data_IF_410011976513
#
_entry.id   IF_410011976513
#
_cell.length_a   1.000
_cell.length_b   1.000
_cell.length_c   1.000
_cell.angle_alpha   90.00
_cell.angle_beta   90.00
_cell.angle_gamma   90.00
#
_symmetry.space_group_name_H-M   'P 1'
#
loop_
_entity.id
_entity.type
_entity.pdbx_description
1 polymer ?
#
# COMPACT_ATOMS: atom_id res chain seq x y z
N UNK A 1 15.98 -2.35 21.11
CA UNK A 1 15.15 -3.23 21.31
C UNK A 1 13.73 -2.30 21.57
N UNK A 2 13.83 -1.43 22.65
CA UNK A 2 12.27 -0.83 22.75
C UNK A 2 11.93 0.21 21.72
N UNK A 3 12.92 0.54 20.76
CA UNK A 3 12.45 1.33 19.96
C UNK A 3 11.73 0.88 18.79
N UNK A 4 11.80 -0.49 18.37
CA UNK A 4 11.12 -1.50 18.10
C UNK A 4 9.88 -1.82 17.38
N UNK A 5 9.40 -1.79 19.43
CA UNK A 5 7.95 -2.36 19.60
C UNK A 5 7.38 -0.72 19.15
N UNK A 6 7.79 0.13 19.61
CA UNK A 6 6.97 1.32 19.94
C UNK A 6 6.57 1.90 18.27
N UNK A 7 7.12 1.28 17.14
CA UNK A 7 6.81 1.24 15.28
C UNK A 7 5.91 0.31 15.48
N UNK A 8 6.45 -0.73 15.75
CA UNK A 8 5.18 -1.84 15.49
C UNK A 8 3.98 -1.40 15.87
N UNK A 9 3.84 -1.01 17.18
CA UNK A 9 2.36 -0.67 18.26
C UNK A 9 1.91 0.23 16.87
N UNK A 10 2.51 1.57 16.66
CA UNK A 10 1.83 2.12 15.41
C UNK A 10 1.48 1.68 14.30
N UNK A 11 2.09 0.88 13.63
CA UNK A 11 1.96 0.09 12.38
C UNK A 11 0.17 -0.35 12.62
N UNK A 12 0.36 -0.86 13.81
CA UNK A 12 -0.78 -2.12 14.01
C UNK A 12 -1.99 -0.70 14.34
N UNK A 13 -1.60 0.21 15.17
CA UNK A 13 -2.97 1.16 14.51
C UNK A 13 -3.23 1.88 13.95
N UNK A 14 -2.15 2.01 12.72
CA UNK A 14 -2.46 2.36 11.78
C UNK A 14 -3.55 1.57 10.61
N UNK A 15 -3.38 0.00 10.77
CA UNK A 15 -3.64 -0.81 10.23
C UNK A 15 -5.14 -1.17 11.27
N UNK A 16 -5.51 -0.43 11.91
CA UNK A 16 -6.95 -0.63 12.54
C UNK A 16 -7.84 0.57 12.42
N UNK A 17 -7.50 1.85 12.10
CA UNK A 17 -7.68 3.03 11.96
C UNK A 17 -8.98 2.97 10.92
N UNK A 18 -8.95 2.43 9.47
CA UNK A 18 -9.81 2.17 8.44
C UNK A 18 -11.05 1.57 9.43
N UNK A 19 -11.05 0.01 10.06
CA UNK A 19 -11.89 -0.61 10.62
C UNK A 19 -12.57 0.71 11.72
N UNK A 20 -12.19 1.18 12.49
CA UNK A 20 -13.05 1.82 13.40
C UNK A 20 -13.70 3.40 12.45
N UNK A 21 -13.16 3.81 11.88
CA UNK A 21 -13.82 4.85 10.65
C UNK A 21 -14.67 3.74 10.30
N UNK A 22 -15.01 2.71 9.47
CA UNK A 22 -16.09 1.86 8.92
C UNK A 22 -16.74 1.77 9.67
N UNK A 23 -16.82 1.25 11.43
CA UNK A 23 -17.84 1.10 12.41
C UNK A 23 -18.63 2.24 12.42
N UNK A 24 -17.90 3.38 12.28
CA UNK A 24 -18.65 5.04 13.04
C UNK A 24 -19.21 5.75 11.44
N UNK A 25 -18.90 5.29 10.75
CA UNK A 25 -19.68 5.79 9.46
C UNK A 25 -20.66 4.66 9.02
N UNK A 26 -20.83 3.46 9.49
CA UNK A 26 -21.53 2.25 8.59
C UNK A 26 -22.98 2.63 8.79
N UNK A 27 -23.47 3.14 9.91
CA UNK A 27 -24.69 4.11 9.70
C UNK A 27 -25.16 4.37 9.21
N UNK A 28 -24.21 5.62 8.81
CA UNK A 28 -24.91 6.47 7.76
C UNK A 28 -24.88 6.63 6.33
N UNK A 29 -24.14 5.24 6.08
CA UNK A 29 -23.86 4.79 4.23
C UNK A 29 -25.40 4.51 3.87
N UNK A 30 -25.35 4.90 2.70
CA UNK A 30 -26.58 4.47 1.84
C UNK A 30 -26.31 2.56 1.90
N UNK A 31 -27.18 2.38 1.35
CA UNK A 31 -27.44 0.95 1.58
C UNK A 31 -26.64 0.23 0.19
N UNK A 32 -26.26 0.67 -0.93
CA UNK A 32 -25.74 0.37 -1.89
C UNK A 32 -24.29 1.59 -2.22
N UNK A 33 -23.23 1.10 -2.12
CA UNK A 33 -21.85 1.80 -2.00
C UNK A 33 -21.17 1.72 -3.19
N UNK A 34 -20.35 2.52 -3.77
CA UNK A 34 -19.56 1.99 -4.65
C UNK A 34 -18.22 1.22 -4.55
N UNK A 35 -18.06 -0.17 -5.16
CA UNK A 35 -16.81 -1.21 -5.13
C UNK A 35 -16.19 -1.32 -6.21
N UNK A 36 -16.16 -0.66 -7.28
CA UNK A 36 -15.62 -0.42 -8.41
C UNK A 36 -15.72 0.70 -9.58
N UNK A 37 -14.65 0.77 -9.91
CA UNK A 37 -13.98 2.11 -10.63
C UNK A 37 -13.62 1.89 -12.15
N UNK A 38 -14.25 2.06 -13.03
CA UNK A 38 -13.07 1.90 -14.31
C UNK A 38 -11.96 3.33 -14.10
N UNK A 39 -11.21 2.76 -15.62
CA UNK A 39 -10.46 3.76 -16.19
C UNK A 39 -10.24 4.91 -16.32
N UNK A 40 -11.92 5.43 -15.99
CA UNK A 40 -11.99 6.84 -16.37
C UNK A 40 -12.27 7.55 -14.81
N UNK A 41 -12.68 6.32 -13.87
CA UNK A 41 -12.59 6.56 -12.92
C UNK A 41 -14.16 7.13 -11.89
N UNK A 42 -14.95 6.50 -13.22
CA UNK A 42 -16.67 6.40 -12.66
C UNK A 42 -16.34 4.79 -11.95
N UNK A 43 -17.82 4.88 -11.42
CA UNK A 43 -18.15 3.99 -10.52
C UNK A 43 -18.97 2.96 -11.50
N UNK A 44 -18.51 2.02 -11.86
CA UNK A 44 -18.77 1.06 -12.78
C UNK A 44 -19.73 -0.07 -11.82
N UNK A 45 -19.36 -0.97 -10.69
CA UNK A 45 -19.63 -1.38 -9.85
C UNK A 45 -20.41 -1.17 -8.73
N UNK A 46 -21.17 -1.72 -7.93
CA UNK A 46 -21.91 -1.22 -6.64
C UNK A 46 -21.90 -2.85 -5.93
N UNK A 47 -22.12 -2.38 -4.48
CA UNK A 47 -22.46 -3.51 -3.40
C UNK A 47 -23.31 -2.80 -2.33
N UNK A 48 -23.51 -4.27 -1.30
CA UNK A 48 -24.18 -3.50 -0.39
C UNK A 48 -23.05 -2.73 0.57
N UNK A 49 -23.65 -1.94 1.87
CA UNK A 49 -22.21 -1.02 2.58
C UNK A 49 -21.82 -1.50 3.12
N UNK A 50 -21.90 -3.22 3.43
CA UNK A 50 -20.95 -3.95 4.14
C UNK A 50 -19.69 -4.11 3.78
N UNK A 51 -19.64 -3.85 2.42
CA UNK A 51 -18.48 -3.64 1.20
C UNK A 51 -17.69 -2.99 2.07
N UNK A 52 -17.67 -1.83 2.69
CA UNK A 52 -16.59 -0.84 3.36
C UNK A 52 -15.83 -1.93 3.87
N UNK A 53 -16.01 -2.91 4.92
CA UNK A 53 -15.35 -3.26 6.03
C UNK A 53 -14.33 -4.29 5.26
N UNK A 54 -14.94 -4.63 3.47
CA UNK A 54 -13.82 -4.91 3.02
C UNK A 54 -12.79 -4.22 2.76
N UNK A 55 -12.42 -3.15 2.00
CA UNK A 55 -11.58 -2.45 2.41
C UNK A 55 -10.77 -1.67 3.43
N UNK A 56 -11.48 -1.91 4.39
CA UNK A 56 -11.63 -1.62 5.42
C UNK A 56 -10.42 -2.18 6.32
N UNK A 57 -10.40 -3.51 5.96
CA UNK A 57 -9.95 -4.72 6.54
C UNK A 57 -8.64 -4.86 5.65
N UNK A 58 -8.42 -4.54 4.52
CA UNK A 58 -7.05 -4.94 4.25
C UNK A 58 -6.03 -4.04 4.76
N UNK A 59 -5.45 -3.26 5.28
CA UNK A 59 -4.35 -2.83 5.99
C UNK A 59 -4.68 -3.70 7.12
N UNK A 60 -4.92 -4.36 7.48
CA UNK A 60 -4.65 -5.81 8.91
C UNK A 60 -4.63 -7.08 8.29
N UNK A 61 -4.86 -7.36 6.72
CA UNK A 61 -4.62 -8.44 6.33
C UNK A 61 -3.37 -8.53 5.53
N UNK A 62 -2.83 -7.06 5.06
CA UNK A 62 -1.37 -6.72 4.58
C UNK A 62 -0.44 -6.52 5.86
N UNK A 63 -0.87 -6.15 7.03
CA UNK A 63 0.03 -6.12 7.82
C UNK A 63 -0.04 -7.58 8.57
N UNK A 64 -0.49 -8.40 8.47
CA UNK A 64 -0.69 -9.91 9.06
C UNK A 64 0.05 -10.36 8.07
N UNK A 65 0.20 -10.30 7.12
CA UNK A 65 0.70 -10.89 5.58
C UNK A 65 2.46 -10.53 5.73
N UNK A 66 2.71 -9.10 5.76
CA UNK A 66 4.09 -8.17 6.31
C UNK A 66 4.63 -8.68 7.33
N UNK A 67 3.84 -8.82 8.04
CA UNK A 67 4.09 -9.78 9.57
C UNK A 67 4.86 -11.37 9.71
N UNK A 68 4.30 -11.97 8.68
CA UNK A 68 4.33 -13.08 8.58
C UNK A 68 5.41 -13.82 7.54
N UNK A 69 5.99 -12.65 6.34
CA UNK A 69 7.02 -12.86 5.62
C UNK A 69 8.32 -12.69 6.35
N UNK A 70 8.67 -12.47 7.37
CA UNK A 70 10.03 -13.08 8.24
C UNK A 70 10.31 -14.24 8.07
N UNK A 71 8.99 -14.82 8.28
CA UNK A 71 8.82 -16.29 9.11
C UNK A 71 8.52 -16.87 8.25
N UNK A 72 8.19 -17.00 6.57
CA UNK A 72 7.79 -17.78 5.65
C UNK A 72 9.40 -18.23 4.91
N UNK A 73 9.77 -16.72 5.15
CA UNK A 73 10.80 -16.53 3.67
C UNK A 73 12.47 -17.49 4.82
N UNK A 74 12.79 -18.44 3.44
CA UNK A 74 14.06 -19.06 4.05
C UNK A 74 15.12 -18.43 4.19
N UNK A 75 15.10 -16.99 3.78
CA UNK A 75 16.21 -15.72 3.62
C UNK A 75 15.85 -15.24 4.85
N UNK A 76 14.73 -15.39 5.93
CA UNK A 76 14.15 -14.67 7.52
C UNK A 76 15.24 -14.15 7.91
N UNK A 77 16.18 -14.49 8.05
CA UNK A 77 17.18 -13.51 8.89
C UNK A 77 17.72 -12.59 8.37
N UNK A 78 17.80 -12.32 6.64
CA UNK A 78 18.16 -11.39 5.93
C UNK A 78 17.22 -10.04 6.48
N UNK A 79 15.85 -9.77 6.84
CA UNK A 79 15.14 -8.83 7.40
C UNK A 79 15.43 -8.22 8.41
N UNK A 80 16.21 -8.73 9.02
CA UNK A 80 17.07 -7.82 10.61
C UNK A 80 17.92 -6.61 9.83
N UNK A 81 18.52 -6.83 9.02
CA UNK A 81 19.48 -6.41 7.99
C UNK A 81 18.75 -4.78 7.25
N UNK A 82 17.28 -4.93 7.33
CA UNK A 82 16.85 -4.38 5.96
C UNK A 82 15.40 -3.67 6.99
N UNK A 83 15.45 -4.23 8.57
CA UNK A 83 13.67 -3.86 9.13
C UNK A 83 13.59 -2.03 9.37
N UNK A 84 14.51 -1.11 9.13
CA UNK A 84 14.01 0.15 8.73
C UNK A 84 13.27 0.32 7.32
N UNK A 85 13.75 -0.33 6.19
CA UNK A 85 13.08 0.22 5.70
C UNK A 85 11.81 -1.14 5.01
N UNK A 86 11.74 -1.99 5.39
CA UNK A 86 11.04 -2.50 6.17
C UNK A 86 9.54 -2.40 6.85
N UNK A 87 9.88 -1.76 7.37
CA UNK A 87 8.64 -1.04 8.61
C UNK A 87 8.47 0.17 7.73
N UNK A 88 9.18 0.89 6.84
CA UNK A 88 8.60 2.14 6.56
C UNK A 88 7.63 1.59 5.12
N UNK A 89 8.07 0.58 4.33
CA UNK A 89 6.91 -0.03 3.28
C UNK A 89 5.78 -0.38 4.22
N UNK A 90 6.15 -1.34 5.18
CA UNK A 90 4.45 -1.15 6.01
C UNK A 90 3.40 -0.20 6.43
N UNK A 91 4.26 1.16 6.59
CA UNK A 91 3.83 2.20 7.04
C UNK A 91 2.85 2.94 5.98
N UNK A 92 3.82 2.66 4.52
CA UNK A 92 3.38 2.96 3.35
C UNK A 92 1.95 2.51 2.63
N UNK A 93 2.39 1.35 2.90
CA UNK A 93 0.69 0.36 2.24
C UNK A 93 -0.49 0.43 3.63
N UNK A 94 0.32 1.28 4.58
CA UNK A 94 -1.01 1.24 5.84
C UNK A 94 -2.08 2.56 5.04
N UNK A 95 -0.83 3.23 4.86
CA UNK A 95 -1.76 4.54 4.72
C UNK A 95 -2.02 5.13 3.87
N UNK A 96 -1.57 4.19 2.21
CA UNK A 96 -2.31 3.98 1.10
C UNK A 96 -3.74 3.19 1.39
N UNK A 97 -3.94 2.80 2.02
CA UNK A 97 -5.13 1.40 2.75
C UNK A 97 -6.48 2.33 3.18
N UNK A 98 -5.58 2.79 4.11
CA UNK A 98 -6.12 4.39 5.10
C UNK A 98 -7.32 5.24 3.63
N UNK A 99 -6.15 5.58 2.64
CA UNK A 99 -6.63 6.64 2.00
C UNK A 99 -7.61 5.65 0.72
N UNK A 100 -7.29 4.63 0.54
CA UNK A 100 -8.71 3.90 -0.22
C UNK A 100 -9.83 3.35 0.94
N UNK A 101 -9.88 3.29 1.56
CA UNK A 101 -10.94 3.68 2.63
C UNK A 101 -11.69 4.60 2.63
N UNK A 102 -11.09 5.93 2.99
CA UNK A 102 -11.69 7.20 2.77
C UNK A 102 -12.27 7.34 1.57
N UNK A 103 -11.82 7.11 0.31
CA UNK A 103 -11.96 7.40 -0.88
C UNK A 103 -13.53 6.61 -0.85
N UNK A 104 -13.10 5.26 -0.59
CA UNK A 104 -14.72 4.91 -0.91
C UNK A 104 -15.41 5.50 0.06
N UNK A 105 -15.10 5.68 0.91
CA UNK A 105 -16.61 6.06 1.78
C UNK A 105 -16.65 7.69 1.63
N UNK A 106 -16.16 8.38 0.84
CA UNK A 106 -16.26 9.83 0.19
C UNK A 106 -17.37 9.41 -0.78
N UNK A 107 -16.76 8.37 -2.00
CA UNK A 107 -17.50 8.26 -3.10
C UNK A 107 -19.00 7.80 -2.70
N UNK A 108 -19.28 7.21 -1.48
CA UNK A 108 -20.29 6.72 -1.45
C UNK A 108 -21.50 7.44 -1.05
N UNK A 109 -21.02 8.91 -0.77
CA UNK A 109 -22.56 9.38 -0.73
C UNK A 109 -22.97 10.50 -1.79
N UNK A 110 -24.24 10.53 -1.89
CA UNK A 110 -24.87 10.88 -3.08
C UNK A 110 -24.46 12.44 -3.61
N UNK A 111 -24.43 12.45 -4.65
CA UNK A 111 -23.84 13.81 -5.05
C UNK A 111 -22.18 13.93 -5.12
N UNK A 112 -21.79 13.57 -4.64
CA UNK A 112 -20.32 13.20 -4.00
C UNK A 112 -19.27 13.31 -5.37
N UNK A 113 -18.55 14.17 -5.89
CA UNK A 113 -17.64 14.26 -7.04
C UNK A 113 -16.31 13.88 -6.43
N UNK A 114 -15.79 12.72 -6.52
CA UNK A 114 -14.35 12.22 -5.80
C UNK A 114 -13.64 11.89 -7.51
N UNK A 115 -12.66 12.56 -7.45
CA UNK A 115 -11.51 12.24 -8.54
C UNK A 115 -10.87 10.77 -8.13
N UNK A 116 -11.72 10.02 -8.26
CA UNK A 116 -11.43 8.39 -8.12
C UNK A 116 -9.69 7.91 -8.79
N UNK A 117 -10.26 8.06 -9.95
CA UNK A 117 -8.81 8.20 -11.27
C UNK A 117 -7.65 8.58 -10.89
N UNK A 118 -7.73 9.58 -10.47
CA UNK A 118 -6.78 11.06 -9.70
C UNK A 118 -6.20 10.24 -8.34
N UNK A 119 -6.92 9.92 -7.58
CA UNK A 119 -6.72 9.02 -6.31
C UNK A 119 -5.43 8.10 -5.93
N UNK A 120 -6.21 7.06 -7.11
CA UNK A 120 -5.69 5.50 -7.35
C UNK A 120 -4.14 6.09 -7.90
N UNK A 121 -4.38 6.71 -9.12
CA UNK A 121 -3.12 6.88 -10.08
C UNK A 121 -2.02 7.87 -8.81
N UNK A 122 -2.42 8.63 -8.65
CA UNK A 122 -1.52 9.27 -7.57
C UNK A 122 -0.99 8.81 -6.17
N UNK A 123 -1.98 8.16 -5.70
CA UNK A 123 -1.48 6.93 -4.36
C UNK A 123 -0.49 6.48 -4.68
N UNK A 124 -1.49 5.08 -5.92
CA UNK A 124 0.10 4.37 -6.54
C UNK A 124 1.11 5.14 -6.78
N UNK A 125 1.51 5.87 -7.60
CA UNK A 125 2.41 6.73 -7.77
C UNK A 125 3.49 7.26 -6.67
N UNK A 126 3.08 7.23 -5.76
CA UNK A 126 3.63 7.37 -4.36
C UNK A 126 3.76 6.07 -3.66
N UNK A 127 3.03 5.38 -4.01
CA UNK A 127 3.56 4.01 -3.15
C UNK A 127 5.14 3.41 -3.88
N UNK A 128 4.50 3.45 -5.28
CA UNK A 128 6.09 3.37 -6.36
C UNK A 128 7.11 3.93 -5.81
N UNK A 129 7.12 5.45 -5.96
CA UNK A 129 8.01 6.33 -5.67
C UNK A 129 9.12 5.80 -3.61
N UNK A 130 7.76 5.51 -2.83
CA UNK A 130 8.40 5.15 -1.45
C UNK A 130 9.21 3.60 -1.83
N UNK A 131 8.58 2.99 -2.18
CA UNK A 131 9.13 1.28 -2.61
C UNK A 131 10.50 1.72 -2.95
N UNK A 132 10.74 2.41 -4.32
CA UNK A 132 11.69 2.46 -5.24
C UNK A 132 13.17 3.56 -4.26
N UNK A 133 12.48 3.88 -3.38
CA UNK A 133 13.75 4.78 -2.60
C UNK A 133 14.26 3.85 -1.50
N UNK A 134 13.70 2.92 -1.22
CA UNK A 134 13.94 1.81 -0.45
C UNK A 134 14.36 0.73 -1.26
N UNK A 135 14.32 0.33 -2.19
CA UNK A 135 14.78 -0.58 -3.13
C UNK A 135 16.25 -1.03 -3.24
N UNK A 136 17.23 0.23 -3.07
CA UNK A 136 18.53 -0.27 -2.92
C UNK A 136 18.73 -0.56 -1.41
N UNK A 137 18.09 -0.46 -0.27
CA UNK A 137 18.28 -0.93 0.75
C UNK A 137 17.69 -2.41 1.40
N UNK A 138 17.37 -3.46 0.54
CA UNK A 138 16.49 -4.58 0.07
C UNK A 138 17.61 -5.68 0.38
N UNK A 139 17.70 -5.93 1.25
CA UNK A 139 18.84 -7.65 1.46
C UNK A 139 18.21 -8.86 0.64
N UNK A 140 19.30 -9.48 0.34
CA UNK A 140 18.50 -10.69 -0.66
C UNK A 140 17.58 -11.90 0.31
N UNK A 141 15.97 -12.08 -0.01
CA UNK A 141 15.02 -12.62 0.42
C UNK A 141 14.43 -13.41 -0.64
N UNK A 142 13.50 -14.18 -0.65
CA UNK A 142 12.48 -14.51 -1.53
C UNK A 142 11.09 -14.10 -1.17
N UNK A 143 11.12 -13.19 -0.99
CA UNK A 143 9.14 -12.62 -0.57
C UNK A 143 9.30 -11.10 -1.19
N UNK A 144 10.51 -10.48 -1.23
CA UNK A 144 10.06 -8.61 -1.37
C UNK A 144 11.44 -8.81 -1.63
N UNK A 145 11.20 -7.37 -3.74
CA UNK A 145 11.97 -7.17 -4.60
C UNK A 145 11.93 -7.56 -5.95
N UNK A 146 13.06 -7.36 -6.69
CA UNK A 146 13.32 -7.97 -7.84
C UNK A 146 14.06 -9.02 -7.85
N UNK A 147 12.85 -10.26 -8.11
CA UNK A 147 13.55 -12.04 -7.69
C UNK A 147 13.49 -12.18 -8.85
N UNK A 148 14.61 -12.85 -9.42
CA UNK A 148 15.06 -13.60 -10.61
C UNK A 148 16.10 -14.32 -10.16
N UNK A 149 15.90 -15.61 -11.56
CA UNK A 149 17.07 -16.47 -11.05
C UNK A 149 18.26 -16.13 -10.69
N UNK A 150 19.05 -15.38 -11.06
CA UNK A 150 20.56 -13.97 -11.45
C UNK A 150 20.21 -13.34 -10.18
N UNK A 151 19.39 -12.59 -9.63
CA UNK A 151 19.35 -11.77 -8.50
C UNK A 151 19.16 -12.93 -7.49
N UNK A 152 18.76 -13.95 -6.97
CA UNK A 152 18.69 -14.97 -6.28
C UNK A 152 19.79 -15.73 -5.90
N UNK A 153 20.52 -15.83 -7.26
CA UNK A 153 21.93 -16.63 -7.11
C UNK A 153 23.02 -15.85 -6.64
N UNK A 154 22.90 -14.88 -7.11
CA UNK A 154 24.47 -13.55 -6.71
C UNK A 154 23.83 -12.51 -5.29
N UNK A 155 24.38 -11.93 -4.75
CA UNK A 155 24.00 -10.65 -3.59
C UNK A 155 24.92 -9.99 -4.41
N UNK A 156 25.62 -9.68 -5.63
CA UNK A 156 26.39 -8.79 -6.31
C UNK A 156 25.12 -8.31 -7.28
N UNK A 157 24.55 -9.37 -8.12
CA UNK A 157 23.58 -9.10 -9.16
C UNK A 157 22.38 -8.50 -8.10
N UNK A 158 21.99 -8.99 -7.21
CA UNK A 158 20.60 -8.29 -6.49
C UNK A 158 20.77 -7.19 -5.69
N UNK A 159 22.26 -6.50 -5.64
CA UNK A 159 22.32 -5.53 -5.05
C UNK A 159 22.45 -4.26 -6.00
N UNK A 160 23.06 -4.72 -7.34
CA UNK A 160 23.46 -4.04 -8.76
C UNK A 160 21.77 -3.67 -9.17
N UNK A 161 21.09 -4.37 -9.62
CA UNK A 161 19.91 -4.83 -10.11
C UNK A 161 18.97 -4.07 -9.11
N UNK A 162 18.45 -3.84 -7.52
CA UNK A 162 18.18 -3.11 -6.87
C UNK A 162 18.36 -1.66 -6.46
N UNK A 163 19.63 -1.21 -6.62
CA UNK A 163 20.11 0.32 -7.13
C UNK A 163 20.20 0.45 -8.29
N UNK A 164 20.00 -0.06 -9.21
CA UNK A 164 19.67 0.46 -10.51
C UNK A 164 18.54 0.88 -10.65
N UNK A 165 17.47 -0.43 -10.05
CA UNK A 165 16.20 0.00 -10.22
C UNK A 165 14.86 0.84 -9.55
N UNK A 166 15.95 1.82 -8.42
CA UNK A 166 15.70 2.06 -7.27
C UNK A 166 15.02 3.24 -7.55
N UNK A 167 16.04 4.21 -8.56
CA UNK A 167 16.15 5.44 -9.24
C UNK A 167 14.68 5.43 -10.38
N UNK A 168 14.56 4.71 -10.96
CA UNK A 168 13.50 4.40 -12.22
C UNK A 168 11.94 4.47 -11.46
N UNK A 169 12.31 3.79 -10.11
CA UNK A 169 10.96 3.50 -9.71
C UNK A 169 10.40 5.05 -9.51
N UNK A 170 11.54 5.38 -8.45
CA UNK A 170 11.40 6.97 -8.18
C UNK A 170 10.50 7.75 -9.12
N UNK A 171 11.40 7.90 -10.00
CA UNK A 171 11.09 9.00 -10.89
C UNK A 171 9.59 8.48 -11.49
N UNK A 172 9.50 6.96 -12.28
CA UNK A 172 8.50 6.54 -12.35
C UNK A 172 7.17 7.11 -11.68
N UNK A 173 7.78 6.65 -10.17
CA UNK A 173 6.04 6.94 -9.41
C UNK A 173 5.80 8.78 -8.91
N UNK A 174 6.77 9.29 -9.07
CA UNK A 174 6.73 10.71 -8.75
C UNK A 174 5.93 11.21 -10.24
N UNK A 175 6.29 10.82 -11.50
CA UNK A 175 5.90 11.03 -12.74
C UNK A 175 4.50 10.53 -12.56
N UNK A 176 3.49 9.37 -12.06
CA UNK A 176 2.93 8.87 -11.91
C UNK A 176 1.59 9.69 -10.94
N UNK A 177 2.42 10.40 -9.78
CA UNK A 177 1.84 10.75 -8.90
C UNK A 177 1.37 12.27 -9.31
N UNK A 178 2.30 12.92 -9.88
CA UNK A 178 2.01 13.81 -10.54
C UNK A 178 0.83 13.53 -11.63
N UNK A 179 0.90 12.94 -12.56
CA UNK A 179 0.41 12.30 -13.41
C UNK A 179 -1.35 12.47 -12.95
N UNK A 180 -1.73 11.84 -11.63
CA UNK A 180 -2.66 11.49 -11.25
C UNK A 180 -3.36 13.04 -10.41
N UNK A 181 -2.54 14.11 -10.54
CA UNK A 181 -3.14 15.18 -9.64
C UNK A 181 -3.51 15.96 -10.56
N UNK A 182 -3.02 15.82 -12.44
CA UNK A 182 -3.81 16.44 -13.46
C UNK A 182 -4.80 15.58 -13.80
N UNK A 183 -5.23 14.42 -13.73
CA UNK A 183 -6.30 13.49 -14.06
C UNK A 183 -7.56 14.29 -13.25
N UNK A 184 -8.33 14.53 -14.42
CA UNK A 184 -9.73 14.97 -14.74
C UNK A 184 -10.44 13.69 -14.48
N UNK A 185 -11.17 13.26 -13.67
CA UNK A 185 -12.58 12.30 -13.70
C UNK A 185 -13.80 12.62 -14.42
#
# INVERSE_FOLDING_TARGET
>A
MKQSRRFDILIWVLALVPLAAAVLIYPRLPQTIPTHWGFDGTADGYGPRESIFFTAALPVALQLLMAALPHLDPRGKSYSRFARPYRAMRVVLALFCIGLTGMQAAAAWPGAQVNTAGFLTAGMGLVLAAFGNYMPKIRPNFMCGIRTPWTLASENVWRKTHRMAGPFWVAGGIAMALGGLFARG
#
